data_IF_914860332424
#
_entry.id   IF_914860332424
#
_cell.length_a   1.000
_cell.length_b   1.000
_cell.length_c   1.000
_cell.angle_alpha   90.00
_cell.angle_beta   90.00
_cell.angle_gamma   90.00
#
_symmetry.space_group_name_H-M   'P 1'
#
loop_
_entity.id
_entity.type
_entity.pdbx_description
1 polymer ?
#
# COMPACT_ATOMS: atom_id res chain seq x y z
N UNK A 1 -5.90 15.21 3.56
CA UNK A 1 -5.61 14.61 2.46
C UNK A 1 -4.33 14.17 1.57
N UNK A 2 -4.26 13.06 2.14
CA UNK A 2 -2.68 12.29 1.61
C UNK A 2 -2.71 12.55 0.23
N UNK A 3 -3.34 12.18 -0.45
CA UNK A 3 -3.10 11.96 -2.00
C UNK A 3 -2.94 13.55 -2.71
N UNK A 4 -3.43 14.97 -1.76
CA UNK A 4 -2.93 16.02 -2.62
C UNK A 4 -1.73 16.48 -2.20
N UNK A 5 -0.83 15.75 -1.90
CA UNK A 5 0.63 16.22 -1.86
C UNK A 5 1.24 15.07 -3.06
N UNK A 6 0.64 14.19 -3.78
CA UNK A 6 1.02 14.18 -5.34
C UNK A 6 0.68 14.58 -6.11
N UNK A 7 1.77 15.61 -6.52
CA UNK A 7 2.08 16.41 -7.69
C UNK A 7 3.36 17.09 -7.77
N UNK A 8 3.66 16.99 -8.59
CA UNK A 8 4.95 16.84 -9.27
C UNK A 8 5.63 15.85 -9.83
N UNK A 9 6.83 15.97 -10.02
CA UNK A 9 8.07 14.63 -10.61
C UNK A 9 8.39 14.28 -9.41
N UNK A 10 8.55 14.19 -8.58
CA UNK A 10 9.13 14.19 -7.33
C UNK A 10 8.75 13.37 -5.72
N UNK A 11 8.17 12.04 -6.38
CA UNK A 11 7.68 11.09 -5.97
C UNK A 11 7.97 11.16 -4.04
N UNK A 12 9.30 10.88 -3.54
CA UNK A 12 9.66 10.83 -2.28
C UNK A 12 9.40 12.01 -1.72
N UNK A 13 8.85 13.26 -2.08
CA UNK A 13 8.37 14.57 -1.53
C UNK A 13 6.80 14.35 -0.78
N UNK A 14 6.36 12.67 -1.23
CA UNK A 14 4.42 12.73 -1.77
C UNK A 14 4.30 11.99 0.20
N UNK A 15 3.34 12.50 0.70
CA UNK A 15 3.20 12.16 2.24
C UNK A 15 2.11 10.87 1.76
N UNK A 16 3.12 9.87 2.43
CA UNK A 16 3.04 8.17 2.73
C UNK A 16 3.84 7.50 1.39
N UNK A 17 4.67 8.22 1.01
CA UNK A 17 5.90 7.53 0.32
C UNK A 17 7.02 7.66 0.73
N UNK A 18 8.04 6.55 1.13
CA UNK A 18 9.23 6.60 1.65
C UNK A 18 10.44 6.26 0.75
N UNK A 19 11.61 6.73 0.48
CA UNK A 19 12.47 6.56 -0.22
C UNK A 19 13.99 6.08 0.33
N UNK A 20 14.91 5.31 -0.03
CA UNK A 20 15.79 4.75 0.25
C UNK A 20 16.86 6.17 0.34
N UNK A 21 17.21 6.75 1.03
CA UNK A 21 18.49 7.76 1.47
C UNK A 21 19.54 7.36 0.25
N UNK A 22 20.11 6.38 0.38
CA UNK A 22 21.36 5.59 -0.62
C UNK A 22 20.84 5.60 -2.24
N UNK A 23 19.55 5.21 -2.63
CA UNK A 23 19.25 4.53 -4.38
C UNK A 23 18.21 5.18 -4.47
N UNK A 24 17.12 6.53 -4.12
CA UNK A 24 16.10 6.89 -4.20
C UNK A 24 15.08 6.41 -4.55
N UNK A 25 15.29 4.79 -4.70
CA UNK A 25 13.72 4.28 -4.37
C UNK A 25 13.12 3.98 -3.32
N UNK A 26 11.41 3.78 -3.99
CA UNK A 26 10.74 3.62 -3.34
C UNK A 26 10.80 2.45 -2.57
N UNK A 27 10.59 2.26 -1.17
CA UNK A 27 10.72 1.51 -0.12
C UNK A 27 9.89 0.94 1.17
N UNK A 28 8.88 2.29 1.07
CA UNK A 28 7.85 2.03 1.82
C UNK A 28 6.60 2.97 1.47
N UNK A 29 5.36 2.35 1.33
CA UNK A 29 4.01 3.22 1.45
C UNK A 29 3.12 2.90 2.19
N UNK A 30 2.92 3.98 3.22
CA UNK A 30 2.36 4.07 3.87
C UNK A 30 1.30 4.83 3.79
N UNK A 31 -0.23 4.32 3.55
CA UNK A 31 -1.45 5.02 2.98
C UNK A 31 -2.59 4.44 3.72
N UNK A 32 -2.26 4.42 5.37
CA UNK A 32 -3.88 3.99 5.75
C UNK A 32 -4.81 5.44 5.72
N UNK A 33 -6.32 4.52 5.68
CA UNK A 33 -7.10 5.48 5.46
C UNK A 33 -7.22 6.22 6.74
N UNK A 34 -7.74 7.73 6.93
CA UNK A 34 -7.98 8.58 8.42
C UNK A 34 -9.28 9.46 8.31
N UNK A 35 -9.89 8.92 9.42
CA UNK A 35 -10.93 9.18 9.57
C UNK A 35 -10.98 11.08 10.45
N UNK A 36 -11.52 11.98 10.06
CA UNK A 36 -11.66 13.34 9.96
C UNK A 36 -12.89 13.31 10.70
N UNK A 37 -13.27 14.89 11.69
CA UNK A 37 -14.49 14.81 12.38
C UNK A 37 -14.94 15.42 10.79
N UNK A 38 -14.89 15.94 9.84
CA UNK A 38 -15.59 16.29 8.40
C UNK A 38 -15.78 15.28 7.42
N UNK A 39 -15.48 13.63 7.74
CA UNK A 39 -15.42 13.01 7.00
C UNK A 39 -14.26 11.24 7.15
N UNK A 40 -14.75 10.88 6.03
CA UNK A 40 -13.42 9.49 5.82
C UNK A 40 -12.85 9.45 4.95
N UNK A 41 -11.70 9.63 4.78
CA UNK A 41 -10.42 9.78 3.73
C UNK A 41 -10.12 8.39 3.97
N UNK A 42 -11.00 7.23 2.55
CA UNK A 42 -10.35 6.11 2.69
C UNK A 42 -10.59 5.71 0.63
N UNK A 43 -9.56 4.97 0.78
CA UNK A 43 -9.04 4.74 -0.39
C UNK A 43 -10.13 3.42 -1.22
N UNK A 44 -10.70 3.10 -1.85
CA UNK A 44 -11.57 1.80 -2.20
C UNK A 44 -11.40 1.57 -3.57
N UNK A 45 -11.96 0.50 -4.18
CA UNK A 45 -11.66 0.08 -5.75
C UNK A 45 -10.71 -1.55 -5.54
N UNK A 46 -9.43 -0.97 -6.30
CA UNK A 46 -9.01 -2.40 -6.42
C UNK A 46 -7.23 -1.67 -6.53
N UNK A 47 -6.95 -2.52 -5.60
CA UNK A 47 -5.42 -2.65 -5.19
C UNK A 47 -4.47 -3.12 -7.01
N UNK A 48 -3.55 -2.09 -7.24
CA UNK A 48 -3.42 -1.78 -8.28
C UNK A 48 -2.08 -2.74 -8.91
N UNK A 49 -2.07 -3.74 -10.02
CA UNK A 49 -0.90 -4.19 -10.28
C UNK A 49 0.53 -3.63 -10.59
N UNK A 50 0.18 -2.60 -10.77
CA UNK A 50 1.48 -1.38 -10.82
C UNK A 50 2.14 -1.43 -9.66
N UNK A 51 1.82 -1.94 -8.69
CA UNK A 51 2.49 -1.80 -7.16
C UNK A 51 4.10 -2.93 -7.63
N UNK A 52 3.75 -3.38 -8.38
CA UNK A 52 5.07 -5.03 -8.89
C UNK A 52 6.26 -4.08 -9.49
N UNK A 53 6.44 -3.17 -9.51
CA UNK A 53 6.87 -1.94 -10.53
C UNK A 53 8.38 -1.54 -9.21
N UNK A 54 7.55 -1.45 -8.00
CA UNK A 54 8.14 -0.64 -6.76
C UNK A 54 9.28 -2.25 -6.19
N UNK A 55 10.22 -2.30 -7.20
CA UNK A 55 11.03 -3.44 -6.84
C UNK A 55 11.63 -3.84 -5.44
N UNK A 56 11.85 -2.61 -5.27
CA UNK A 56 12.95 -2.03 -3.53
C UNK A 56 11.49 -2.37 -2.39
N UNK A 57 10.17 -1.98 -3.05
CA UNK A 57 9.21 -1.92 -1.86
C UNK A 57 9.48 -3.09 -0.70
N UNK A 58 9.69 -2.68 0.33
CA UNK A 58 9.45 -3.72 1.66
C UNK A 58 8.27 -3.26 2.89
N UNK A 59 8.04 -2.41 2.87
CA UNK A 59 6.45 -1.81 3.77
C UNK A 59 5.32 -1.60 2.95
N UNK A 60 4.06 -2.18 3.03
CA UNK A 60 3.27 -1.86 2.60
C UNK A 60 2.10 -1.51 3.63
N UNK A 61 1.49 -0.65 4.34
CA UNK A 61 0.32 -0.31 4.44
C UNK A 61 -0.92 0.62 3.95
N UNK A 62 -1.73 -0.51 3.71
CA UNK A 62 -3.34 -0.01 2.89
C UNK A 62 -4.25 -0.17 4.51
N UNK A 63 -3.99 0.04 5.83
CA UNK A 63 -5.06 -0.22 6.61
C UNK A 63 -5.90 0.73 6.82
N UNK A 64 -7.11 0.18 7.77
CA UNK A 64 -8.26 1.39 7.86
C UNK A 64 -9.00 1.81 6.17
N UNK A 65 -8.37 1.33 4.84
CA UNK A 65 -9.30 1.53 3.68
C UNK A 65 -10.58 0.72 3.44
N UNK A 66 -11.69 1.62 2.53
CA UNK A 66 -12.72 0.74 2.04
C UNK A 66 -12.43 -0.16 0.93
N UNK A 67 -11.57 -0.89 0.60
CA UNK A 67 -11.04 -1.87 -0.10
C UNK A 67 -12.12 -3.38 0.32
N UNK A 68 -12.54 -3.71 -0.68
CA UNK A 68 -13.84 -4.50 -0.73
C UNK A 68 -13.87 -5.76 -1.45
N UNK A 69 -12.90 -5.78 -2.28
CA UNK A 69 -12.93 -7.35 -3.61
C UNK A 69 -11.66 -7.72 -2.49
N UNK A 70 -11.05 -8.87 -3.61
CA UNK A 70 -10.53 -10.40 -2.94
C UNK A 70 -9.15 -9.63 -2.87
N UNK A 71 -7.99 -9.68 -1.88
CA UNK A 71 -6.50 -9.65 -2.00
C UNK A 71 -6.04 -10.39 -3.30
N UNK A 72 -5.39 -9.28 -4.03
CA UNK A 72 -4.23 -9.73 -5.08
C UNK A 72 -3.31 -10.67 -4.61
N UNK A 73 -3.43 -11.68 -5.64
CA UNK A 73 -2.28 -12.67 -5.28
C UNK A 73 -0.75 -12.12 -5.95
N UNK A 74 -0.72 -11.28 -6.42
CA UNK A 74 0.54 -10.17 -7.23
C UNK A 74 1.17 -9.34 -5.99
N UNK A 75 0.92 -9.40 -4.54
CA UNK A 75 0.97 -9.10 -3.53
C UNK A 75 2.38 -9.73 -2.83
N UNK A 76 1.87 -10.94 -2.96
CA UNK A 76 2.50 -12.12 -2.57
C UNK A 76 3.82 -12.14 -3.63
N UNK A 77 4.46 -11.50 -4.75
CA UNK A 77 5.32 -10.95 -5.83
C UNK A 77 6.38 -10.46 -4.95
N UNK A 78 5.82 -9.37 -4.39
CA UNK A 78 6.14 -8.41 -3.47
C UNK A 78 7.35 -8.77 -2.72
N UNK A 79 8.51 -8.70 -2.64
CA UNK A 79 9.42 -8.94 -1.52
C UNK A 79 9.64 -8.20 -0.34
N UNK A 80 8.04 -8.11 0.46
CA UNK A 80 7.44 -7.35 1.47
C UNK A 80 8.24 -7.91 2.73
N UNK A 81 8.77 -6.65 3.59
CA UNK A 81 9.32 -7.13 4.94
C UNK A 81 7.64 -7.10 5.84
N UNK A 82 6.96 -6.00 5.52
CA UNK A 82 5.87 -5.70 6.63
C UNK A 82 4.51 -5.00 5.10
N UNK A 83 3.34 -6.18 5.69
CA UNK A 83 2.19 -5.67 5.01
C UNK A 83 1.44 -5.71 6.18
N UNK A 84 0.00 -4.72 6.29
CA UNK A 84 -0.60 -4.00 7.18
C UNK A 84 -2.39 -3.94 6.01
N UNK A 85 -3.19 -5.10 6.09
CA UNK A 85 -4.54 -5.08 5.28
C UNK A 85 -5.45 -4.71 6.33
N UNK A 86 -4.91 -4.70 7.80
CA UNK A 86 -6.30 -4.59 8.70
C UNK A 86 -7.27 -3.39 8.20
N UNK A 87 -8.56 -3.36 8.83
CA UNK A 87 -9.68 -2.40 8.95
C UNK A 87 -9.99 -2.14 7.48
N UNK A 88 -10.62 -3.46 6.48
CA UNK A 88 -10.60 -3.28 5.07
C UNK A 88 -11.84 -4.23 5.08
N UNK A 89 -12.38 -4.49 4.12
CA UNK A 89 -13.37 -4.96 3.72
C UNK A 89 -13.42 -6.29 2.87
N UNK A 90 -11.62 -6.47 2.52
CA UNK A 90 -11.32 -7.60 1.86
C UNK A 90 -12.59 -8.80 1.64
N UNK A 91 -12.46 -9.56 0.92
CA UNK A 91 -13.25 -10.83 1.02
C UNK A 91 -12.80 -12.18 -0.06
N UNK A 92 -13.50 -13.01 0.34
CA UNK A 92 -12.37 -14.64 -0.18
C UNK A 92 -10.97 -14.97 0.69
N UNK A 93 -10.62 -15.82 -0.04
CA UNK A 93 -9.71 -16.27 1.01
C UNK A 93 -8.27 -15.90 0.94
N UNK A 94 -7.37 -16.05 1.21
CA UNK A 94 -6.21 -15.30 1.82
C UNK A 94 -5.49 -15.90 0.42
N UNK A 95 -4.65 -14.69 -0.83
CA UNK A 95 -3.85 -16.06 -1.48
C UNK A 95 -2.61 -16.61 -0.75
N UNK A 96 -2.56 -17.92 -1.81
CA UNK A 96 -1.19 -18.48 -0.98
C UNK A 96 -0.14 -18.10 -1.84
N UNK A 97 0.06 -17.07 -2.43
CA UNK A 97 1.27 -16.46 -2.50
C UNK A 97 2.12 -15.79 -1.29
N UNK A 98 0.78 -15.07 -0.41
CA UNK A 98 0.88 -14.04 0.96
C UNK A 98 2.32 -15.48 1.70
N UNK A 99 1.27 -16.54 1.59
CA UNK A 99 2.25 -17.94 2.53
C UNK A 99 4.06 -17.47 2.63
N UNK A 100 4.68 -16.97 1.37
CA UNK A 100 6.02 -17.02 1.01
C UNK A 100 6.20 -15.44 1.89
N UNK A 101 5.41 -14.76 2.77
CA UNK A 101 6.66 -13.77 3.66
C UNK A 101 7.16 -14.43 4.85
N UNK A 102 8.19 -14.80 4.61
CA UNK A 102 9.65 -15.16 5.28
C UNK A 102 9.46 -13.96 6.58
N UNK A 103 9.81 -14.22 7.56
CA UNK A 103 9.30 -13.70 8.22
C UNK A 103 11.00 -13.63 8.78
#
# INVERSE_FOLDING_TARGET
RLLTSWDGRECCQWNGIHCSNRSGHVISLHLPGTAYEDGVCVMRGRVSPFLVKLKHLRYLDLSNNGFDQTIPSFIGSLNLQYLNLSYNNFQGEIPPQLANFQA
#
